data_IF_717577152729
#
_entry.id   IF_717577152729
#
_cell.length_a   1.000
_cell.length_b   1.000
_cell.length_c   1.000
_cell.angle_alpha   90.00
_cell.angle_beta   90.00
_cell.angle_gamma   90.00
#
_symmetry.space_group_name_H-M   'P 1'
#
loop_
_entity.id
_entity.type
_entity.pdbx_description
1 polymer ?
#
# COMPACT_ATOMS: atom_id res chain seq x y z
N UNK A 1 -33.96 -5.99 -32.08
CA UNK A 1 -32.73 -6.26 -31.88
C UNK A 1 -31.62 -4.82 -31.48
N UNK A 2 -31.84 -4.62 -30.36
CA UNK A 2 -30.71 -3.54 -29.88
C UNK A 2 -30.74 -3.46 -28.65
N UNK A 3 -29.20 -3.33 -28.33
CA UNK A 3 -28.46 -2.84 -26.90
C UNK A 3 -28.70 -4.23 -25.89
N UNK A 4 -27.37 -5.00 -26.19
CA UNK A 4 -26.74 -6.11 -24.88
C UNK A 4 -25.16 -4.94 -24.40
N UNK A 5 -25.16 -3.92 -24.89
CA UNK A 5 -23.73 -3.62 -24.98
C UNK A 5 -22.97 -2.90 -24.22
N UNK A 6 -24.11 -2.49 -22.59
CA UNK A 6 -23.10 -1.46 -22.02
C UNK A 6 -24.05 -2.11 -20.42
N UNK A 7 -23.45 -3.03 -19.91
CA UNK A 7 -23.03 -2.90 -18.43
C UNK A 7 -21.63 -3.89 -18.69
N UNK A 8 -20.93 -3.01 -18.72
CA UNK A 8 -19.28 -3.83 -18.16
C UNK A 8 -18.93 -2.56 -17.45
N UNK A 9 -20.07 -3.26 -16.01
CA UNK A 9 -19.58 -2.42 -14.47
C UNK A 9 -18.20 -2.37 -14.33
N UNK A 10 -17.56 -1.63 -14.31
CA UNK A 10 -16.44 -1.55 -14.05
C UNK A 10 -16.83 -1.83 -12.79
N UNK A 11 -16.51 -2.32 -11.87
CA UNK A 11 -16.92 -2.95 -10.37
C UNK A 11 -15.84 -2.57 -9.38
N UNK A 12 -16.23 -0.99 -9.35
CA UNK A 12 -15.25 -0.34 -8.41
C UNK A 12 -15.28 -1.09 -7.11
N UNK A 13 -13.68 -0.91 -6.15
CA UNK A 13 -14.36 -1.34 -4.96
C UNK A 13 -14.74 -1.44 -4.10
N UNK A 14 -15.73 -2.75 -3.45
CA UNK A 14 -16.51 -2.46 -2.58
C UNK A 14 -16.56 -1.51 -1.48
N UNK A 15 -17.61 -0.40 -1.48
CA UNK A 15 -17.74 0.68 0.10
C UNK A 15 -17.25 0.41 1.07
N UNK A 16 -17.17 -0.83 1.27
CA UNK A 16 -16.59 -1.25 2.78
C UNK A 16 -15.01 -1.31 2.54
N UNK A 17 -14.50 -2.54 1.43
CA UNK A 17 -13.03 -1.91 1.16
C UNK A 17 -12.40 -0.46 1.01
N UNK A 18 -13.49 0.34 0.68
CA UNK A 18 -12.74 1.75 0.58
C UNK A 18 -12.56 2.84 1.79
N UNK A 19 -13.78 1.85 2.63
CA UNK A 19 -13.63 2.98 4.50
C UNK A 19 -12.70 2.06 4.98
N UNK A 20 -12.39 0.83 5.02
CA UNK A 20 -11.49 0.04 5.87
C UNK A 20 -10.18 0.65 5.59
N UNK A 21 -9.60 0.66 4.16
CA UNK A 21 -8.84 1.37 3.56
C UNK A 21 -8.44 2.87 4.49
N UNK A 22 -9.57 3.82 4.15
CA UNK A 22 -9.44 5.32 4.46
C UNK A 22 -9.12 5.02 6.02
N UNK A 23 -9.78 4.35 6.84
CA UNK A 23 -9.58 4.22 8.40
C UNK A 23 -8.19 3.64 8.77
N UNK A 24 -7.78 3.09 8.07
CA UNK A 24 -6.52 2.27 7.92
C UNK A 24 -5.32 3.44 8.03
N UNK A 25 -5.45 3.86 6.84
CA UNK A 25 -4.57 5.48 6.51
C UNK A 25 -4.34 6.37 7.31
N UNK A 26 -6.01 6.40 7.80
CA UNK A 26 -5.85 7.94 8.71
C UNK A 26 -5.55 7.54 10.19
N UNK A 27 -5.51 6.09 10.34
CA UNK A 27 -5.06 5.94 12.04
C UNK A 27 -3.61 5.62 11.95
N UNK A 28 -2.97 5.00 10.76
CA UNK A 28 -1.38 5.11 10.85
C UNK A 28 -1.04 6.80 10.58
N UNK A 29 -1.91 7.44 9.96
CA UNK A 29 -1.09 8.51 9.63
C UNK A 29 -1.23 9.42 10.97
N UNK A 30 -2.13 9.42 11.81
CA UNK A 30 -2.36 9.73 13.30
C UNK A 30 -1.77 9.41 14.22
N UNK A 31 -0.74 8.07 14.11
CA UNK A 31 0.10 7.46 14.76
C UNK A 31 1.43 8.06 14.55
N UNK A 32 1.71 8.19 13.37
CA UNK A 32 2.70 8.64 12.79
C UNK A 32 2.80 10.49 13.15
N UNK A 33 1.94 10.73 13.48
CA UNK A 33 1.87 12.45 13.04
C UNK A 33 2.01 12.78 15.36
N UNK A 34 1.35 11.75 15.87
CA UNK A 34 1.46 11.88 17.21
C UNK A 34 2.62 11.58 17.83
N UNK A 35 3.10 10.40 16.85
CA UNK A 35 4.71 9.57 17.49
C UNK A 35 5.88 9.60 17.20
N UNK A 36 5.95 10.73 15.54
CA UNK A 36 6.98 10.94 15.34
C UNK A 36 8.22 12.42 16.44
N UNK A 37 7.03 13.43 17.10
CA UNK A 37 7.52 14.37 17.68
C UNK A 37 7.91 13.88 18.43
N UNK A 38 7.36 13.23 19.15
CA UNK A 38 7.75 12.31 20.30
C UNK A 38 9.14 11.79 20.57
N UNK A 39 9.45 10.92 19.63
CA UNK A 39 10.81 10.18 19.26
C UNK A 39 11.68 11.43 19.36
N UNK A 40 11.67 12.61 18.72
CA UNK A 40 12.84 13.50 18.16
C UNK A 40 12.24 14.62 19.14
N UNK A 41 11.47 14.26 20.42
CA UNK A 41 11.33 15.80 21.12
C UNK A 41 13.13 16.80 20.98
N UNK A 42 14.01 16.35 21.31
CA UNK A 42 15.52 16.95 21.60
C UNK A 42 16.18 17.40 20.47
N UNK A 43 14.90 17.90 19.17
CA UNK A 43 15.47 18.38 18.15
C UNK A 43 14.07 19.55 18.35
N UNK A 44 14.80 20.84 18.40
CA UNK A 44 14.10 21.80 18.84
C UNK A 44 13.16 22.94 17.68
N UNK A 45 13.52 22.70 16.45
CA UNK A 45 12.60 23.21 15.65
C UNK A 45 11.70 22.90 15.14
N UNK A 46 11.28 21.51 14.86
CA UNK A 46 10.09 20.95 14.27
C UNK A 46 9.07 20.17 15.17
N UNK A 47 9.80 19.55 16.42
CA UNK A 47 9.32 18.53 16.94
C UNK A 47 8.96 19.34 18.16
N UNK A 48 9.23 20.34 18.49
CA UNK A 48 8.51 21.46 19.83
C UNK A 48 7.25 22.20 18.80
N UNK A 49 7.62 22.77 17.70
CA UNK A 49 6.34 23.45 17.73
C UNK A 49 5.06 22.32 16.71
N UNK A 50 5.52 21.16 16.32
CA UNK A 50 4.21 19.82 16.02
C UNK A 50 3.49 19.60 17.52
N UNK A 51 4.58 19.62 18.50
CA UNK A 51 4.32 19.12 19.75
C UNK A 51 3.08 20.37 20.64
N UNK A 52 3.90 21.61 20.59
CA UNK A 52 3.00 22.72 20.62
C UNK A 52 1.70 22.87 19.63
N UNK A 53 1.39 22.87 18.65
CA UNK A 53 0.32 22.73 17.86
C UNK A 53 -0.77 21.52 18.14
N UNK A 54 -0.40 20.79 18.58
CA UNK A 54 -0.85 19.46 19.38
C UNK A 54 -1.44 19.72 20.50
N UNK A 55 -0.78 20.62 21.21
CA UNK A 55 -1.77 20.89 22.75
C UNK A 55 -0.86 20.28 23.56
N UNK A 56 0.74 19.81 23.11
CA UNK A 56 1.59 19.66 24.47
C UNK A 56 1.62 18.26 24.30
N UNK A 57 3.02 18.55 24.81
CA UNK A 57 3.52 16.46 25.00
C UNK A 57 1.99 15.16 25.00
N UNK A 58 0.95 15.78 26.74
CA UNK A 58 0.24 15.04 27.18
C UNK A 58 -0.68 14.83 25.98
N UNK A 59 -1.34 15.82 25.61
CA UNK A 59 -1.82 15.89 24.32
C UNK A 59 -1.86 14.98 23.01
N UNK A 60 -0.36 15.11 22.96
CA UNK A 60 0.42 14.01 21.48
C UNK A 60 0.03 12.64 22.10
N UNK A 61 0.10 11.95 23.14
CA UNK A 61 0.18 10.81 24.26
C UNK A 61 -1.38 10.18 24.13
N UNK A 62 -2.16 11.28 24.52
CA UNK A 62 -3.22 10.95 24.63
C UNK A 62 -4.20 10.33 22.83
N UNK A 63 -3.88 11.31 22.53
CA UNK A 63 -3.99 11.40 20.58
C UNK A 63 -3.63 10.00 19.80
N UNK A 64 -2.03 10.15 20.89
CA UNK A 64 -1.29 8.67 19.54
C UNK A 64 -2.68 7.35 20.14
N UNK A 65 -3.10 6.90 21.63
CA UNK A 65 -3.38 6.18 22.32
C UNK A 65 -4.83 6.09 21.50
N UNK A 66 -5.13 6.73 21.49
CA UNK A 66 -7.16 7.49 20.90
C UNK A 66 -6.80 6.43 18.93
N UNK A 67 -5.49 6.59 18.06
CA UNK A 67 -4.97 6.17 16.78
C UNK A 67 -4.61 4.64 17.03
N UNK A 68 -4.19 4.80 18.30
CA UNK A 68 -3.78 3.26 18.41
C UNK A 68 -4.64 2.32 18.75
N UNK A 69 -5.95 2.74 19.51
CA UNK A 69 -7.41 1.37 19.68
C UNK A 69 -7.76 1.90 18.41
N UNK A 70 -7.88 3.11 17.48
CA UNK A 70 -8.61 2.80 16.13
C UNK A 70 -8.11 2.13 15.21
N UNK A 71 -6.46 1.91 14.99
CA UNK A 71 -5.92 1.41 14.21
C UNK A 71 -5.64 -0.30 14.83
N UNK A 72 -5.94 -0.68 16.02
CA UNK A 72 -6.34 -2.52 16.67
C UNK A 72 -7.36 -2.39 16.38
N UNK A 73 -8.01 -1.79 16.41
CA UNK A 73 -9.66 -2.22 15.69
C UNK A 73 -9.98 -2.90 14.85
N UNK A 74 -9.35 -1.71 13.36
CA UNK A 74 -9.18 -1.51 12.04
C UNK A 74 -8.69 -3.17 11.51
N UNK A 75 -7.50 -3.46 12.51
CA UNK A 75 -6.48 -4.46 12.01
C UNK A 75 -7.34 -5.82 12.33
N UNK A 76 -7.69 -5.69 13.93
CA UNK A 76 -8.45 -6.96 13.66
C UNK A 76 -9.66 -7.16 12.96
N UNK A 77 -10.40 -5.80 12.72
CA UNK A 77 -11.54 -6.37 11.92
C UNK A 77 -11.32 -7.03 10.52
N UNK A 78 -10.40 -6.13 9.91
CA UNK A 78 -9.81 -6.67 8.89
C UNK A 78 -9.34 -7.94 8.69
N UNK A 79 -8.57 -8.85 9.42
CA UNK A 79 -8.25 -9.74 9.97
C UNK A 79 -9.49 -10.78 9.98
N UNK A 80 -10.21 -10.79 10.77
CA UNK A 80 -11.61 -11.39 10.91
C UNK A 80 -12.50 -11.38 9.49
N UNK A 81 -12.34 -10.29 8.69
CA UNK A 81 -12.91 -10.34 7.84
C UNK A 81 -12.40 -11.18 6.45
N UNK A 82 -11.17 -11.01 6.50
CA UNK A 82 -10.19 -11.67 5.63
C UNK A 82 -10.39 -13.33 5.76
N UNK A 83 -10.21 -13.74 7.29
CA UNK A 83 -10.01 -14.82 7.87
C UNK A 83 -11.37 -15.79 7.44
N UNK A 84 -12.42 -15.20 7.96
CA UNK A 84 -14.26 -15.59 7.73
C UNK A 84 -14.02 -15.97 6.03
N UNK A 85 -13.53 -15.07 5.51
CA UNK A 85 -14.31 -14.87 3.82
C UNK A 85 -13.09 -16.09 3.57
N UNK A 86 -11.83 -16.29 4.09
CA UNK A 86 -11.04 -18.10 3.66
C UNK A 86 -11.74 -19.06 4.34
N UNK A 87 -11.67 -19.17 5.08
CA UNK A 87 -12.15 -20.30 6.13
C UNK A 87 -13.63 -20.83 6.01
N UNK A 88 -14.81 -19.94 5.51
CA UNK A 88 -16.19 -20.18 5.72
C UNK A 88 -16.39 -19.82 4.07
N UNK A 89 -16.19 -18.89 3.57
CA UNK A 89 -16.80 -18.89 2.28
C UNK A 89 -15.90 -19.15 1.07
N UNK A 90 -14.66 -20.14 1.28
CA UNK A 90 -13.54 -20.26 0.51
C UNK A 90 -13.58 -19.18 -0.58
N UNK A 91 -13.30 -18.09 0.34
CA UNK A 91 -13.05 -16.98 -0.98
C UNK A 91 -11.01 -16.41 -0.65
N UNK A 92 -10.71 -16.69 -1.74
CA UNK A 92 -8.55 -16.42 -1.63
C UNK A 92 -9.13 -15.14 -0.82
N UNK A 93 -8.04 -14.98 0.30
CA UNK A 93 -7.80 -14.08 1.32
C UNK A 93 -7.33 -12.86 0.72
N UNK A 94 -6.84 -13.37 -0.33
CA UNK A 94 -6.10 -12.34 -1.01
C UNK A 94 -6.11 -12.20 -2.72
N UNK A 95 -6.79 -11.51 -3.09
CA UNK A 95 -7.42 -11.56 -4.22
C UNK A 95 -6.55 -10.42 -4.78
N UNK A 96 -5.10 -10.75 -5.06
CA UNK A 96 -4.23 -9.42 -6.12
C UNK A 96 -5.39 -9.37 -7.10
N UNK A 97 -5.10 -7.81 -7.68
CA UNK A 97 -5.90 -7.59 -8.74
C UNK A 97 -5.14 -8.38 -9.70
N UNK A 98 -5.57 -8.89 -10.36
CA UNK A 98 -4.91 -9.81 -11.61
C UNK A 98 -3.24 -9.49 -12.27
N UNK A 99 -2.31 -10.95 -12.01
CA UNK A 99 -0.72 -10.33 -11.54
C UNK A 99 -0.23 -9.80 -12.67
N UNK A 100 -1.26 -9.39 -13.64
CA UNK A 100 -0.22 -9.10 -14.90
C UNK A 100 -0.32 -6.72 -14.75
N UNK A 101 -1.14 -6.70 -13.79
CA UNK A 101 -0.98 -5.07 -14.07
C UNK A 101 -0.15 -4.29 -13.07
N UNK A 102 0.21 -5.18 -12.25
CA UNK A 102 1.13 -4.64 -10.89
C UNK A 102 2.91 -5.07 -11.08
N UNK A 103 3.93 -3.80 -11.11
CA UNK A 103 5.19 -4.15 -10.76
C UNK A 103 5.18 -4.86 -9.20
N UNK A 104 6.71 -5.85 -9.50
CA UNK A 104 6.71 -6.30 -8.23
C UNK A 104 7.41 -5.61 -6.79
N UNK A 105 7.42 -4.25 -7.24
CA UNK A 105 7.39 -3.24 -6.20
C UNK A 105 6.50 -2.97 -5.37
N UNK A 106 4.92 -2.81 -6.23
CA UNK A 106 4.04 -2.91 -5.43
C UNK A 106 3.64 -4.02 -4.34
N UNK A 107 3.90 -5.26 -5.10
CA UNK A 107 3.20 -6.52 -4.33
C UNK A 107 4.26 -6.24 -3.25
N UNK A 108 5.63 -6.23 -3.18
CA UNK A 108 6.47 -5.84 -1.99
C UNK A 108 6.26 -4.11 -1.10
N UNK A 109 5.55 -3.50 -1.06
CA UNK A 109 5.00 -2.34 -0.72
C UNK A 109 4.09 -3.20 0.07
N UNK A 110 2.78 -3.61 -0.27
CA UNK A 110 1.62 -4.32 0.36
C UNK A 110 2.40 -5.36 1.36
N UNK A 111 3.32 -6.29 1.29
CA UNK A 111 3.41 -7.06 2.06
C UNK A 111 4.45 -6.11 2.77
N UNK A 112 5.33 -5.23 3.00
CA UNK A 112 5.97 -4.52 3.80
C UNK A 112 4.89 -4.01 4.85
N UNK A 113 4.51 -3.36 4.72
CA UNK A 113 2.53 -2.53 4.54
C UNK A 113 2.15 -3.53 5.51
N UNK A 114 1.32 -4.69 5.40
CA UNK A 114 1.10 -5.79 5.78
C UNK A 114 1.92 -6.45 7.19
N UNK A 115 3.30 -6.26 7.20
CA UNK A 115 4.13 -6.88 8.08
C UNK A 115 4.20 -5.67 8.91
N UNK A 116 4.44 -4.24 8.46
CA UNK A 116 4.72 -3.12 9.52
C UNK A 116 3.29 -3.44 10.25
N UNK A 117 2.58 -3.37 10.14
CA UNK A 117 1.02 -3.29 10.84
C UNK A 117 1.00 -4.40 11.66
N UNK A 118 1.48 -5.32 11.23
CA UNK A 118 1.22 -6.62 11.96
C UNK A 118 2.32 -6.66 13.33
N UNK A 119 3.59 -6.35 12.92
CA UNK A 119 4.69 -5.94 14.12
C UNK A 119 4.59 -4.84 14.91
N UNK A 120 3.77 -3.68 14.33
CA UNK A 120 3.23 -2.12 15.50
C UNK A 120 2.25 -2.85 16.51
N UNK A 121 1.22 -3.87 15.61
CA UNK A 121 0.14 -3.92 16.47
C UNK A 121 0.44 -4.86 17.80
N UNK A 122 1.59 -5.87 17.33
CA UNK A 122 2.10 -7.07 18.80
C UNK A 122 3.23 -5.83 19.56
N UNK A 123 4.43 -4.87 18.95
CA UNK A 123 5.01 -4.27 20.16
C UNK A 123 4.43 -3.17 20.65
N UNK A 124 3.01 -2.49 19.99
CA UNK A 124 2.11 -1.95 20.67
C UNK A 124 0.80 -2.21 21.49
N UNK A 125 1.02 -3.67 21.68
CA UNK A 125 0.84 -4.62 22.49
C UNK A 125 1.00 -4.65 23.96
N UNK A 126 2.61 -5.24 23.44
CA UNK A 126 3.82 -5.42 24.34
C UNK A 126 3.39 -4.27 25.18
N UNK A 127 4.21 -3.10 24.96
CA UNK A 127 4.08 -2.30 25.40
C UNK A 127 2.81 -1.02 26.34
N UNK A 128 1.42 -1.28 25.74
CA UNK A 128 0.37 -1.04 26.75
C UNK A 128 0.97 -2.18 28.28
N UNK A 129 0.89 -3.12 28.17
CA UNK A 129 0.78 -3.84 29.16
C UNK A 129 1.90 -4.49 29.81
N UNK A 130 3.29 -3.68 29.86
CA UNK A 130 4.68 -3.94 29.94
C UNK A 130 4.56 -5.02 31.47
N UNK A 131 3.94 -5.30 31.96
CA UNK A 131 4.14 -6.01 33.31
C UNK A 131 3.61 -7.23 32.88
N UNK A 132 1.84 -7.57 31.90
CA UNK A 132 2.18 -8.87 31.74
C UNK A 132 2.85 -9.70 30.70
N UNK A 133 3.90 -8.54 30.05
CA UNK A 133 4.75 -9.07 28.83
C UNK A 133 5.62 -9.72 29.78
N UNK A 134 6.38 -9.10 30.75
CA UNK A 134 7.71 -9.50 31.37
C UNK A 134 7.21 -10.78 32.40
N UNK A 135 6.28 -10.72 32.68
CA UNK A 135 5.93 -12.44 33.57
C UNK A 135 6.09 -13.48 32.57
N UNK A 136 6.42 -13.25 31.69
CA UNK A 136 6.44 -14.56 30.24
C UNK A 136 7.41 -14.56 30.05
N UNK A 137 7.94 -13.27 29.67
CA UNK A 137 9.27 -12.93 28.54
C UNK A 137 10.28 -12.52 29.51
N UNK A 138 11.51 -12.46 28.85
CA UNK A 138 12.91 -11.99 29.57
C UNK A 138 12.81 -10.23 29.72
N UNK A 139 13.43 -9.74 30.14
CA UNK A 139 13.87 -8.30 30.61
C UNK A 139 13.88 -7.65 29.66
N UNK A 140 14.69 -7.71 28.41
CA UNK A 140 15.16 -7.49 27.31
C UNK A 140 14.02 -7.09 26.63
N UNK A 141 12.73 -7.94 26.36
CA UNK A 141 11.73 -7.32 25.62
C UNK A 141 11.24 -6.25 25.07
N UNK A 142 11.34 -5.96 26.51
CA UNK A 142 10.52 -4.50 26.60
C UNK A 142 11.15 -3.39 25.50
N UNK A 143 12.48 -2.94 25.94
CA UNK A 143 13.74 -2.37 25.80
C UNK A 143 13.75 -2.41 23.86
N UNK A 144 13.58 -4.04 23.76
CA UNK A 144 13.65 -3.74 22.26
C UNK A 144 12.17 -3.98 21.30
N UNK A 145 11.14 -4.37 22.30
CA UNK A 145 10.01 -3.85 21.66
C UNK A 145 9.64 -2.47 21.42
N UNK A 146 10.22 -1.33 22.31
CA UNK A 146 10.19 -0.16 22.52
C UNK A 146 11.19 0.70 21.27
N UNK A 147 12.29 -0.22 20.62
CA UNK A 147 13.12 -0.14 19.76
C UNK A 147 12.73 -0.06 18.31
N UNK A 148 12.11 -1.33 18.59
CA UNK A 148 10.88 -2.01 16.90
C UNK A 148 9.95 -0.92 16.68
N UNK A 149 9.20 -0.85 17.65
CA UNK A 149 7.97 -0.17 17.98
C UNK A 149 8.70 1.74 17.24
N UNK A 150 9.31 2.22 17.79
CA UNK A 150 9.86 3.23 17.38
C UNK A 150 10.10 3.08 15.56
N UNK A 151 10.76 2.43 15.53
CA UNK A 151 11.24 2.22 14.23
C UNK A 151 10.60 1.96 13.12
N UNK A 152 9.13 1.43 13.36
CA UNK A 152 8.37 0.97 12.15
C UNK A 152 7.32 2.09 11.74
N UNK A 153 7.70 3.37 12.20
CA UNK A 153 6.84 4.33 11.67
C UNK A 153 7.74 5.26 10.77
N UNK A 154 9.43 4.80 10.63
CA UNK A 154 10.50 5.28 9.84
C UNK A 154 10.04 4.43 8.40
N UNK A 155 10.04 3.02 9.17
CA UNK A 155 9.71 2.13 7.61
C UNK A 155 8.55 2.00 7.04
N UNK A 156 7.67 2.93 7.85
CA UNK A 156 6.23 3.05 6.93
C UNK A 156 6.32 4.40 6.29
N UNK A 157 7.03 5.15 6.28
CA UNK A 157 7.39 6.80 5.93
C UNK A 157 8.14 6.36 4.60
N UNK A 158 9.36 5.30 5.36
CA UNK A 158 10.38 4.78 3.51
C UNK A 158 9.50 4.41 2.71
N UNK A 159 8.85 3.00 2.79
CA UNK A 159 7.99 2.27 2.23
C UNK A 159 6.59 3.30 1.06
N UNK A 160 6.60 4.30 1.98
CA UNK A 160 5.30 4.99 1.47
C UNK A 160 6.33 5.73 0.47
N UNK A 161 7.25 6.67 0.27
CA UNK A 161 8.13 7.22 -0.32
C UNK A 161 8.27 6.36 -1.57
N UNK A 162 8.90 5.12 -1.52
CA UNK A 162 9.13 4.27 -2.26
C UNK A 162 7.97 3.87 -3.00
N UNK A 163 7.35 3.52 -2.56
CA UNK A 163 5.37 3.37 -3.76
C UNK A 163 5.51 4.87 -4.12
N UNK A 164 5.75 5.82 -4.18
CA UNK A 164 5.23 6.81 -4.85
C UNK A 164 6.22 6.90 -6.29
N UNK A 165 7.62 6.53 -5.73
CA UNK A 165 8.40 6.01 -6.59
C UNK A 165 7.86 5.54 -8.15
N UNK A 166 7.13 4.35 -7.63
CA UNK A 166 6.77 3.62 -8.15
C UNK A 166 5.37 3.41 -9.50
N UNK A 167 5.12 4.65 -9.10
CA UNK A 167 3.62 4.73 -9.44
C UNK A 167 3.33 5.59 -10.97
N UNK A 168 4.96 6.52 -10.65
CA UNK A 168 4.87 7.43 -11.79
C UNK A 168 5.70 6.98 -12.97
N UNK A 169 5.95 5.22 -13.12
CA UNK A 169 6.10 4.49 -13.93
C UNK A 169 5.24 4.70 -15.29
N UNK A 170 5.15 5.66 -16.12
CA UNK A 170 4.29 5.07 -17.49
C UNK A 170 4.90 3.96 -18.42
N UNK A 171 4.26 3.20 -18.94
CA UNK A 171 4.34 1.81 -19.75
C UNK A 171 5.55 2.28 -20.64
N UNK A 172 6.71 2.70 -20.38
CA UNK A 172 7.60 2.94 -21.64
C UNK A 172 8.22 1.67 -22.08
N UNK A 173 8.69 1.44 -23.45
CA UNK A 173 8.66 0.74 -24.12
C UNK A 173 10.33 1.06 -24.84
N UNK A 174 10.48 2.71 -23.75
CA UNK A 174 11.86 3.60 -24.48
C UNK A 174 13.23 2.92 -24.54
N UNK A 175 13.34 2.01 -23.12
CA UNK A 175 14.76 1.33 -22.96
C UNK A 175 14.38 -0.21 -23.18
N UNK A 176 13.88 -0.87 -24.53
CA UNK A 176 13.70 -2.00 -24.24
C UNK A 176 14.39 -2.12 -25.92
N UNK A 177 15.27 -3.17 -25.98
CA UNK A 177 15.78 -4.20 -26.92
C UNK A 177 14.86 -4.73 -27.78
N UNK A 178 13.38 -4.39 -27.99
CA UNK A 178 12.21 -5.06 -28.90
C UNK A 178 12.51 -4.11 -30.23
N UNK A 179 12.34 -5.16 -31.23
CA UNK A 179 11.98 -4.70 -32.72
C UNK A 179 10.28 -4.69 -32.37
N UNK A 180 9.73 -3.70 -33.31
CA UNK A 180 8.47 -3.70 -33.52
C UNK A 180 8.03 -5.22 -34.11
N UNK A 181 8.63 -5.90 -34.63
CA UNK A 181 8.38 -7.66 -34.97
C UNK A 181 8.35 -8.21 -34.29
N UNK A 182 9.01 -8.53 -33.54
CA UNK A 182 9.20 -8.99 -32.09
C UNK A 182 7.44 -8.53 -30.91
N UNK A 183 7.52 -7.25 -31.37
CA UNK A 183 6.32 -6.92 -30.14
C UNK A 183 5.02 -7.27 -31.15
N UNK A 184 5.31 -6.88 -32.50
CA UNK A 184 3.82 -6.91 -32.92
C UNK A 184 3.25 -8.71 -32.86
N UNK A 185 4.98 -9.70 -32.81
CA UNK A 185 4.18 -11.00 -32.74
C UNK A 185 3.91 -11.41 -31.52
N UNK A 186 4.50 -10.34 -30.55
CA UNK A 186 3.81 -10.59 -29.22
C UNK A 186 2.49 -10.59 -29.06
N UNK A 187 2.03 -8.99 -29.38
CA UNK A 187 0.43 -8.73 -29.94
C UNK A 187 -0.29 -9.88 -30.23
N UNK A 188 0.44 -10.20 -31.23
CA UNK A 188 -0.83 -11.16 -32.10
C UNK A 188 -0.60 -12.92 -31.46
N UNK A 189 0.54 -13.50 -30.88
CA UNK A 189 0.33 -14.67 -30.63
C UNK A 189 0.48 -14.69 -29.36
N UNK A 190 0.09 -14.02 -28.69
CA UNK A 190 0.59 -13.67 -26.96
C UNK A 190 1.44 -14.35 -26.58
N UNK A 191 2.00 -14.07 -25.52
CA UNK A 191 3.16 -14.36 -24.51
C UNK A 191 2.84 -14.33 -22.65
N UNK A 192 2.92 -15.61 -22.39
CA UNK A 192 2.91 -15.46 -20.66
C UNK A 192 1.63 -14.68 -20.09
N UNK A 193 0.63 -15.57 -20.42
CA UNK A 193 -1.03 -15.20 -19.98
C UNK A 193 -1.71 -13.92 -20.84
N UNK A 194 -0.81 -13.20 -21.52
CA UNK A 194 -1.63 -12.58 -22.24
C UNK A 194 -2.83 -12.81 -23.30
N UNK A 195 -3.32 -12.48 -23.60
CA UNK A 195 -4.70 -12.73 -24.73
C UNK A 195 -3.82 -12.62 -25.76
N UNK A 196 -4.21 -13.54 -26.56
CA UNK A 196 -3.71 -12.23 -28.24
C UNK A 196 -5.00 -12.24 -29.02
N UNK A 197 -4.51 -10.72 -29.73
CA UNK A 197 -5.35 -9.95 -30.22
C UNK A 197 -5.23 -10.15 -31.61
N UNK A 198 -6.52 -10.77 -32.13
CA UNK A 198 -6.56 -10.60 -34.00
C UNK A 198 -6.59 -9.19 -34.77
N UNK A 199 -6.10 -9.50 -35.54
CA UNK A 199 -6.57 -8.15 -36.72
C UNK A 199 -7.67 -8.02 -36.83
N UNK A 200 -9.03 -8.44 -36.15
CA UNK A 200 -10.19 -7.58 -36.33
C UNK A 200 -10.32 -6.92 -34.45
N UNK A 201 -10.20 -7.68 -34.02
CA UNK A 201 -9.97 -6.93 -32.37
C UNK A 201 -9.09 -5.82 -32.20
N UNK A 202 -7.83 -5.68 -32.75
CA UNK A 202 -7.23 -4.54 -32.86
C UNK A 202 -6.33 -4.05 -34.19
N UNK A 203 -6.74 -3.57 -35.38
CA UNK A 203 -6.13 -3.54 -36.37
C UNK A 203 -4.54 -3.37 -36.48
N UNK A 204 -4.06 -3.97 -37.44
CA UNK A 204 -2.56 -2.93 -37.38
C UNK A 204 -2.09 -1.64 -36.99
N UNK A 205 -3.02 -1.26 -37.94
CA UNK A 205 -2.42 0.67 -37.55
C UNK A 205 -2.56 1.03 -36.38
N UNK A 206 -3.84 0.36 -35.62
CA UNK A 206 -3.28 0.70 -33.86
C UNK A 206 -2.46 0.41 -33.29
N UNK A 207 -1.70 -1.26 -33.41
CA UNK A 207 -0.08 -1.75 -33.14
C UNK A 207 0.84 -0.90 -33.27
N UNK A 208 0.55 -0.09 -34.81
CA UNK A 208 1.63 0.57 -34.88
C UNK A 208 1.69 2.00 -34.28
N UNK A 209 0.52 2.75 -33.90
CA UNK A 209 0.21 3.70 -33.05
C UNK A 209 0.39 3.34 -31.68
N UNK A 210 0.14 2.16 -30.87
CA UNK A 210 0.61 1.58 -29.66
C UNK A 210 2.05 1.90 -29.51
N UNK A 211 2.21 1.11 -30.33
CA UNK A 211 4.02 0.97 -30.44
C UNK A 211 4.66 2.49 -30.45
N UNK A 212 4.04 3.66 -31.47
CA UNK A 212 5.06 4.75 -31.35
C UNK A 212 4.79 5.31 -30.30
N UNK A 213 3.27 5.30 -29.43
CA UNK A 213 3.10 5.98 -28.11
C UNK A 213 3.97 5.30 -27.34
N UNK A 214 4.39 4.14 -26.99
CA UNK A 214 5.18 3.44 -25.84
C UNK A 214 6.58 3.57 -26.24
N UNK A 215 7.21 4.06 -27.17
CA UNK A 215 8.26 4.86 -27.10
C UNK A 215 8.67 6.50 -27.64
N UNK A 216 7.63 7.21 -27.13
CA UNK A 216 7.62 8.71 -26.81
C UNK A 216 8.32 9.46 -25.76
N UNK A 217 9.37 10.11 -26.16
CA UNK A 217 9.34 11.23 -25.17
C UNK A 217 8.05 11.18 -24.13
N UNK A 218 8.37 11.26 -22.82
CA UNK A 218 7.24 11.91 -21.87
C UNK A 218 7.10 13.69 -22.20
N UNK A 219 5.98 14.02 -22.19
CA UNK A 219 5.31 14.99 -22.50
C UNK A 219 5.62 15.81 -22.12
N UNK A 220 6.82 16.95 -22.50
CA UNK A 220 7.21 18.28 -21.74
C UNK A 220 6.04 19.01 -21.21
N UNK A 221 5.77 19.29 -19.84
CA UNK A 221 4.83 20.00 -19.13
C UNK A 221 4.92 21.33 -20.28
N UNK A 222 3.50 21.77 -20.65
CA UNK A 222 3.68 23.40 -21.33
C UNK A 222 3.79 24.39 -20.09
N UNK A 223 4.39 25.29 -20.45
CA UNK A 223 4.91 25.74 -19.48
C UNK A 223 3.45 27.22 -18.89
#
# INVERSE_FOLDING_TARGET
>A
MADQTQSKTTRGLSATQQIERLVLTIALLGLALSGLPQRFADQPLWAHTLIALLGGVESARILHRFFAVLLMTAIIYHLLAVGYGWFVLGKRPLRWPDAADYTFVLKLEYLFLALACLILLITGLMLWNPIAVLSVLPGETIPTARSIHAAQVLLLVLVLILGIGGINGEPSLRSSTLTFETFCGRVRLGENDMPAFSAEELPDGYVLHLWTWLRQPAPTPTP
#
